data_IF_345118601393
#
_entry.id   IF_345118601393
#
_cell.length_a   1.000
_cell.length_b   1.000
_cell.length_c   1.000
_cell.angle_alpha   90.00
_cell.angle_beta   90.00
_cell.angle_gamma   90.00
#
_symmetry.space_group_name_H-M   'P 1'
#
loop_
_entity.id
_entity.type
_entity.pdbx_description
1 polymer ?
#
# COMPACT_ATOMS: atom_id res chain seq x y z
N UNK A 1 11.69 6.23 52.23
CA UNK A 1 10.56 5.55 51.06
C UNK A 1 10.62 6.48 50.66
N UNK A 2 9.91 6.76 49.38
CA UNK A 2 10.15 7.71 48.22
C UNK A 2 8.90 7.04 47.89
N UNK A 3 7.75 7.41 47.61
CA UNK A 3 6.49 7.35 46.63
C UNK A 3 7.19 7.16 45.14
N UNK A 4 6.43 6.47 44.56
CA UNK A 4 6.57 6.70 43.07
C UNK A 4 5.45 7.53 42.48
N UNK A 5 5.47 8.31 41.42
CA UNK A 5 4.95 9.78 41.55
C UNK A 5 3.62 9.21 40.20
N UNK A 6 2.66 9.60 40.39
CA UNK A 6 1.32 8.81 39.71
C UNK A 6 1.09 9.52 37.89
N UNK A 7 1.79 10.83 38.00
CA UNK A 7 1.45 11.57 36.64
C UNK A 7 1.51 10.92 35.25
N UNK A 8 2.10 9.80 35.30
CA UNK A 8 3.15 9.41 33.69
C UNK A 8 1.57 8.84 32.56
N UNK A 9 0.83 8.31 33.65
CA UNK A 9 -0.06 7.04 33.18
C UNK A 9 -1.27 7.90 32.05
N UNK A 10 -1.47 9.25 33.15
CA UNK A 10 -2.81 10.05 32.60
C UNK A 10 -2.47 10.70 31.58
N UNK A 11 -1.13 11.29 31.31
CA UNK A 11 -1.46 12.26 30.09
C UNK A 11 -0.44 12.01 29.10
N UNK A 12 -0.02 10.32 28.84
CA UNK A 12 0.64 9.80 27.90
C UNK A 12 -1.09 9.63 27.37
N UNK A 13 -2.02 9.67 27.93
CA UNK A 13 -3.34 8.96 27.19
C UNK A 13 -3.50 10.16 26.79
N UNK A 14 -3.60 11.50 27.42
CA UNK A 14 -4.37 12.60 26.97
C UNK A 14 -3.94 13.63 25.51
N UNK A 15 -2.03 13.47 25.59
CA UNK A 15 -1.38 13.69 24.44
C UNK A 15 -1.65 12.89 23.19
N UNK A 16 -2.04 11.70 23.24
CA UNK A 16 -2.02 10.94 22.41
C UNK A 16 -3.61 10.99 21.71
N UNK A 17 -3.96 10.78 22.74
CA UNK A 17 -5.68 11.85 22.01
C UNK A 17 -5.81 13.14 21.22
N UNK A 18 -5.35 14.12 22.47
CA UNK A 18 -4.76 15.56 20.97
C UNK A 18 -4.33 15.17 19.80
N UNK A 19 -3.12 14.96 19.70
CA UNK A 19 -2.67 14.20 18.37
C UNK A 19 -3.37 13.15 17.13
N UNK A 20 -4.13 12.38 18.19
CA UNK A 20 -5.45 11.74 16.66
C UNK A 20 -6.22 12.66 16.55
N UNK A 21 -6.87 13.55 17.51
CA UNK A 21 -8.24 14.70 17.05
C UNK A 21 -7.24 15.54 16.27
N UNK A 22 -6.29 15.74 16.32
CA UNK A 22 -5.28 16.94 15.36
C UNK A 22 -5.59 16.23 13.60
N UNK A 23 -4.97 14.96 13.69
CA UNK A 23 -4.61 14.32 12.72
C UNK A 23 -5.77 14.14 12.06
N UNK A 24 -7.21 13.84 12.81
CA UNK A 24 -8.68 13.40 12.19
C UNK A 24 -8.96 14.84 11.97
N UNK A 25 -9.14 16.21 12.18
CA UNK A 25 -9.33 17.44 12.11
C UNK A 25 -8.84 17.41 10.47
N UNK A 26 -7.49 17.51 10.41
CA UNK A 26 -6.87 17.58 9.68
C UNK A 26 -6.90 16.76 8.14
N UNK A 27 -7.03 15.37 8.14
CA UNK A 27 -7.90 14.71 7.53
C UNK A 27 -9.23 15.35 6.32
N UNK A 28 -9.89 15.95 7.12
CA UNK A 28 -11.52 16.23 7.13
C UNK A 28 -11.37 17.56 6.43
N UNK A 29 -10.66 18.36 6.72
CA UNK A 29 -10.23 19.31 6.03
C UNK A 29 -9.20 19.60 5.20
N UNK A 30 -8.59 18.61 4.65
CA UNK A 30 -7.82 18.32 3.59
C UNK A 30 -8.24 17.97 2.86
N UNK A 31 -9.04 16.78 3.14
CA UNK A 31 -10.05 16.42 1.96
C UNK A 31 -10.84 17.51 1.24
N UNK A 32 -11.64 18.08 2.15
CA UNK A 32 -12.81 18.83 1.69
C UNK A 32 -12.60 19.90 1.36
N UNK A 33 -11.66 20.60 1.73
CA UNK A 33 -10.97 21.97 1.22
C UNK A 33 -9.95 22.28 0.40
N UNK A 34 -8.95 20.98 0.64
CA UNK A 34 -7.44 20.70 -0.07
C UNK A 34 -6.38 21.50 0.92
N UNK A 35 -4.97 21.13 0.72
CA UNK A 35 -3.80 21.58 1.45
C UNK A 35 -4.04 23.41 1.28
N UNK A 36 -4.52 23.83 0.27
CA UNK A 36 -3.58 25.05 0.40
C UNK A 36 -4.81 26.09 1.43
N UNK A 37 -6.20 25.60 0.92
CA UNK A 37 -7.52 26.85 1.55
C UNK A 37 -7.82 26.38 3.17
N UNK A 38 -6.86 24.89 3.72
CA UNK A 38 -6.77 24.75 5.25
C UNK A 38 -5.39 25.54 5.52
N UNK A 39 -5.72 25.83 6.44
CA UNK A 39 -4.81 26.69 7.86
C UNK A 39 -4.61 25.67 9.25
N UNK A 40 -3.80 26.21 9.63
CA UNK A 40 -3.19 25.11 11.11
C UNK A 40 -3.97 26.09 11.88
N UNK A 41 -4.79 27.14 11.90
CA UNK A 41 -5.80 27.54 12.87
C UNK A 41 -7.56 27.29 12.73
N UNK A 42 -7.54 26.78 11.66
CA UNK A 42 -8.72 26.17 10.98
C UNK A 42 -9.02 24.57 11.67
N UNK A 43 -7.53 23.75 11.75
CA UNK A 43 -7.34 22.23 12.07
C UNK A 43 -7.35 22.42 13.44
N UNK A 44 -6.74 23.44 14.57
CA UNK A 44 -6.79 23.67 15.57
C UNK A 44 -8.28 23.97 16.16
N UNK A 45 -9.04 24.74 15.57
CA UNK A 45 -10.84 24.42 15.86
C UNK A 45 -10.97 23.58 15.77
N UNK A 46 -11.57 23.05 14.87
CA UNK A 46 -12.05 21.93 14.06
C UNK A 46 -11.88 20.78 15.32
N UNK A 47 -10.61 20.58 15.38
CA UNK A 47 -9.85 19.38 16.70
C UNK A 47 -10.09 19.72 17.98
N UNK A 48 -10.85 21.12 18.29
CA UNK A 48 -11.27 21.45 19.53
C UNK A 48 -10.14 21.86 20.55
N UNK A 49 -9.10 21.91 19.89
CA UNK A 49 -7.52 22.19 20.42
C UNK A 49 -7.08 23.82 20.50
N UNK A 50 -6.07 24.28 21.45
CA UNK A 50 -5.35 25.33 21.44
C UNK A 50 -4.56 25.64 19.70
N UNK A 51 -4.09 26.69 19.88
CA UNK A 51 -3.05 26.81 18.56
C UNK A 51 -1.80 26.12 19.22
N UNK A 52 -1.02 26.87 20.21
CA UNK A 52 0.01 26.22 20.85
C UNK A 52 -0.17 24.85 20.96
N UNK A 53 -0.94 24.42 21.49
CA UNK A 53 -1.32 22.50 21.71
C UNK A 53 -0.71 21.60 20.15
N UNK A 54 -1.34 22.64 18.89
CA UNK A 54 -0.92 21.64 17.76
C UNK A 54 0.51 22.30 17.34
N UNK A 55 1.07 23.04 17.52
CA UNK A 55 2.48 23.43 17.56
C UNK A 55 3.11 22.37 18.25
N UNK A 56 2.64 21.93 19.13
CA UNK A 56 3.67 21.21 20.21
C UNK A 56 3.83 19.73 19.40
N UNK A 57 2.56 19.01 18.57
CA UNK A 57 2.24 18.09 17.77
C UNK A 57 3.44 17.97 16.49
N UNK A 58 3.01 19.23 15.75
CA UNK A 58 3.26 19.29 14.28
C UNK A 58 4.07 20.98 14.40
N UNK A 59 4.92 20.75 13.92
CA UNK A 59 6.02 22.10 13.52
C UNK A 59 5.24 22.99 12.73
N UNK A 60 4.45 22.34 11.27
CA UNK A 60 4.03 23.09 10.49
C UNK A 60 3.23 22.49 9.63
N UNK A 61 2.02 22.44 8.73
CA UNK A 61 1.26 22.36 7.96
C UNK A 61 1.82 20.93 7.19
N UNK A 62 2.93 21.23 6.51
CA UNK A 62 3.65 20.28 5.79
C UNK A 62 3.78 19.03 6.41
N UNK A 63 4.41 19.19 7.45
CA UNK A 63 4.69 18.60 8.49
C UNK A 63 3.99 17.50 9.27
N UNK A 64 2.93 18.28 9.24
CA UNK A 64 0.95 17.36 9.70
C UNK A 64 0.46 16.49 8.50
N UNK A 65 0.46 17.21 6.88
CA UNK A 65 0.66 16.72 5.90
C UNK A 65 1.50 15.37 5.60
N UNK A 66 2.25 15.58 6.01
CA UNK A 66 3.46 14.15 5.68
C UNK A 66 3.24 12.99 6.53
N UNK A 67 3.15 13.36 7.86
CA UNK A 67 2.38 12.61 9.24
C UNK A 67 1.18 11.78 8.76
N UNK A 68 0.33 12.86 8.23
CA UNK A 68 -0.97 12.33 8.47
C UNK A 68 -0.84 11.28 6.58
N UNK A 69 -0.29 11.48 5.42
CA UNK A 69 -0.41 10.71 4.62
C UNK A 69 0.44 9.30 4.74
N UNK A 70 1.77 9.38 5.66
CA UNK A 70 2.32 8.10 6.36
C UNK A 70 1.52 6.88 7.46
N UNK A 71 0.50 7.69 8.35
CA UNK A 71 -0.47 7.05 8.52
C UNK A 71 -1.37 6.47 7.61
N UNK A 72 -2.09 7.74 7.11
CA UNK A 72 -3.39 6.85 5.94
C UNK A 72 -2.46 5.74 4.97
N UNK A 73 -1.64 6.11 4.91
CA UNK A 73 -1.21 4.82 3.67
C UNK A 73 -0.61 3.36 4.52
N UNK A 74 -0.72 3.37 5.76
CA UNK A 74 -0.68 2.47 6.71
C UNK A 74 -1.77 1.97 7.20
N UNK A 75 -2.75 2.80 7.29
CA UNK A 75 -3.94 2.60 7.81
C UNK A 75 -5.32 2.00 7.03
N UNK A 76 -5.62 2.67 5.44
CA UNK A 76 -6.21 2.03 4.38
C UNK A 76 -5.48 0.97 3.84
N UNK A 77 -3.92 1.26 3.51
CA UNK A 77 -3.58 0.15 2.56
C UNK A 77 -3.57 -1.20 3.40
N UNK A 78 -3.40 -2.06 2.29
CA UNK A 78 -3.24 -3.37 2.97
C UNK A 78 -2.56 -3.80 3.88
N UNK A 79 -2.81 -4.86 5.01
CA UNK A 79 -2.10 -4.73 6.16
C UNK A 79 -1.09 -5.35 5.84
N UNK A 80 -1.31 -6.58 5.54
CA UNK A 80 -0.27 -7.58 4.93
C UNK A 80 -1.10 -8.57 3.34
N UNK A 81 0.11 -8.66 3.08
CA UNK A 81 -0.62 -9.06 1.36
C UNK A 81 -0.73 -10.97 1.50
N UNK A 82 0.26 -11.11 2.55
CA UNK A 82 0.60 -12.15 3.09
C UNK A 82 1.53 -12.66 4.18
N UNK A 83 0.77 -14.31 4.60
CA UNK A 83 1.89 -14.85 5.71
C UNK A 83 2.35 -15.84 5.79
N UNK A 84 3.55 -15.95 5.75
CA UNK A 84 4.32 -17.39 5.56
C UNK A 84 3.23 -18.76 6.12
N UNK A 85 3.01 -19.53 5.55
CA UNK A 85 2.48 -21.31 6.14
C UNK A 85 3.51 -21.88 5.83
N UNK A 86 3.15 -22.64 7.12
CA UNK A 86 3.87 -24.18 6.77
C UNK A 86 3.33 -25.31 6.33
N UNK A 87 3.82 -26.33 5.45
CA UNK A 87 3.56 -26.90 4.48
C UNK A 87 3.66 -26.89 2.95
N UNK A 88 3.16 -27.35 2.36
CA UNK A 88 3.42 -27.41 0.54
C UNK A 88 2.82 -26.05 0.27
N UNK A 89 3.08 -25.26 -0.86
CA UNK A 89 3.26 -24.23 -1.33
C UNK A 89 1.85 -24.29 -3.16
N UNK A 90 1.06 -23.77 -2.49
CA UNK A 90 -0.10 -23.80 -3.20
C UNK A 90 0.42 -22.63 -4.22
N UNK A 91 0.88 -22.32 -5.36
CA UNK A 91 1.59 -21.10 -6.04
C UNK A 91 0.23 -19.79 -6.44
N UNK A 92 -0.43 -20.86 -6.90
CA UNK A 92 -2.02 -19.82 -7.60
C UNK A 92 -2.34 -19.53 -6.53
N UNK A 93 -3.31 -20.56 -5.46
CA UNK A 93 -4.01 -20.01 -4.41
C UNK A 93 -3.52 -18.62 -4.18
N UNK A 94 -2.22 -19.14 -3.79
CA UNK A 94 -1.46 -17.88 -2.75
C UNK A 94 -1.28 -16.15 -3.89
N UNK A 95 -0.75 -16.18 -4.79
CA UNK A 95 -1.24 -15.79 -5.71
C UNK A 95 -2.58 -14.46 -5.98
N UNK A 96 -3.33 -15.70 -5.96
CA UNK A 96 -4.64 -15.37 -5.94
C UNK A 96 -4.96 -14.52 -4.64
N UNK A 97 -4.53 -14.71 -3.66
CA UNK A 97 -4.70 -14.21 -2.04
C UNK A 97 -4.34 -12.83 -2.08
N UNK A 98 -3.33 -12.68 -2.58
CA UNK A 98 -2.20 -11.73 -2.54
C UNK A 98 -2.90 -10.89 -3.64
N UNK A 99 -3.38 -10.90 -4.82
CA UNK A 99 -4.08 -10.06 -5.76
C UNK A 99 -4.93 -9.31 -5.23
N UNK A 100 -6.36 -10.22 -4.60
CA UNK A 100 -7.40 -10.20 -4.22
C UNK A 100 -7.31 -9.19 -2.88
N UNK A 101 -6.42 -9.26 -2.08
CA UNK A 101 -6.11 -8.29 -0.96
C UNK A 101 -5.08 -6.84 -1.34
N UNK A 102 -4.57 -6.95 -2.35
CA UNK A 102 -4.40 -5.87 -3.19
C UNK A 102 -5.31 -5.13 -3.72
N UNK A 103 -5.90 -5.50 -4.94
CA UNK A 103 -6.69 -4.86 -5.71
C UNK A 103 -8.06 -4.59 -5.14
N UNK A 104 -8.20 -4.94 -3.49
CA UNK A 104 -9.48 -4.44 -2.67
C UNK A 104 -9.48 -3.06 -2.34
N UNK A 105 -8.21 -2.32 -2.53
CA UNK A 105 -8.03 -1.21 -2.06
C UNK A 105 -8.64 0.11 -3.39
N UNK A 106 -8.80 -0.78 -4.52
CA UNK A 106 -9.19 0.09 -5.98
C UNK A 106 -10.72 -0.01 -5.87
N UNK A 107 -11.56 -1.34 -5.18
CA UNK A 107 -12.68 -1.15 -5.42
C UNK A 107 -13.49 -0.78 -4.36
N UNK A 108 -13.42 0.42 -3.38
CA UNK A 108 -13.82 1.53 -2.44
C UNK A 108 -13.40 2.53 -2.68
N UNK A 109 -13.98 3.62 -2.30
CA UNK A 109 -13.96 5.12 -2.08
C UNK A 109 -12.81 5.52 -0.37
N UNK A 110 -12.87 4.62 0.13
CA UNK A 110 -12.15 5.32 1.71
C UNK A 110 -10.64 5.99 1.73
N UNK A 111 -9.92 5.35 0.75
CA UNK A 111 -9.15 6.31 0.65
C UNK A 111 -8.92 7.70 -1.16
N UNK A 112 -9.97 7.26 -1.49
CA UNK A 112 -9.47 8.30 -3.24
C UNK A 112 -9.80 9.92 -2.37
N UNK A 113 -10.25 10.49 -1.98
CA UNK A 113 -10.09 11.35 -1.25
C UNK A 113 -8.19 11.97 -0.78
N UNK A 114 -7.85 11.12 -0.24
CA UNK A 114 -7.10 11.55 0.21
C UNK A 114 -5.39 10.81 -0.53
N UNK A 115 -5.70 10.18 -1.55
CA UNK A 115 -4.95 9.97 -2.98
C UNK A 115 -4.65 11.33 -3.97
N UNK A 116 -6.55 11.77 -3.84
CA UNK A 116 -5.96 13.38 -4.68
C UNK A 116 -5.83 14.16 -4.21
N UNK A 117 -5.75 14.55 -3.24
CA UNK A 117 -5.06 15.51 -1.89
C UNK A 117 -3.23 15.18 -2.24
N UNK A 118 -2.84 13.69 -2.46
CA UNK A 118 -1.60 13.44 -2.61
C UNK A 118 -1.73 14.12 -3.92
N UNK A 119 -1.54 13.44 -5.25
CA UNK A 119 -1.46 14.09 -6.47
C UNK A 119 -1.81 15.05 -7.16
N UNK A 120 -2.39 15.99 -6.11
CA UNK A 120 -2.66 17.77 -6.84
C UNK A 120 -1.39 18.56 -5.64
N UNK A 121 -0.97 17.54 -5.02
CA UNK A 121 0.03 18.42 -3.41
C UNK A 121 1.22 18.25 -4.14
N UNK A 122 1.70 16.98 -4.51
CA UNK A 122 2.93 16.14 -5.00
C UNK A 122 3.73 17.15 -6.02
N UNK A 123 3.48 17.60 -6.85
CA UNK A 123 4.27 18.53 -7.84
C UNK A 123 4.72 19.41 -7.65
N UNK A 124 4.39 20.23 -6.46
CA UNK A 124 4.91 21.35 -5.20
C UNK A 124 5.24 20.68 -4.56
N UNK A 125 5.35 19.79 -3.86
CA UNK A 125 6.10 19.21 -2.31
C UNK A 125 6.47 17.79 -2.83
N UNK A 126 7.70 17.69 -3.39
CA UNK A 126 8.50 16.13 -4.18
C UNK A 126 8.29 15.43 -2.24
N UNK A 127 8.62 15.95 -1.11
CA UNK A 127 8.65 15.33 -0.51
C UNK A 127 7.12 14.03 -0.39
N UNK A 128 6.25 14.54 -0.37
CA UNK A 128 4.93 14.19 -0.26
C UNK A 128 4.78 12.87 -1.16
N UNK A 129 5.44 12.62 -2.57
CA UNK A 129 5.07 12.06 -3.88
C UNK A 129 5.95 10.48 -2.72
N UNK A 130 7.41 10.95 -2.06
CA UNK A 130 8.39 10.15 -1.76
C UNK A 130 7.72 9.48 -0.74
N UNK A 131 6.78 10.09 0.60
CA UNK A 131 6.17 9.90 1.60
C UNK A 131 5.09 8.71 1.35
N UNK A 132 4.24 8.90 0.21
CA UNK A 132 3.26 8.34 -0.16
C UNK A 132 3.91 6.62 -0.84
N UNK A 133 5.00 7.01 -2.04
CA UNK A 133 5.65 5.94 -2.63
C UNK A 133 6.09 4.87 -1.80
N UNK A 134 6.85 5.50 -0.48
CA UNK A 134 7.30 4.64 0.63
C UNK A 134 6.59 3.78 1.42
N UNK A 135 4.97 3.96 1.45
CA UNK A 135 4.30 3.59 2.71
C UNK A 135 3.01 3.01 2.01
N UNK A 136 2.91 3.22 0.91
CA UNK A 136 2.15 2.78 0.03
C UNK A 136 3.04 1.65 -0.98
N UNK A 137 2.94 2.42 -2.20
CA UNK A 137 2.78 0.98 -2.96
C UNK A 137 4.39 0.36 -3.23
N UNK A 138 5.76 0.89 -2.81
CA UNK A 138 6.88 0.07 -2.45
C UNK A 138 6.43 -1.08 -0.78
N UNK A 139 5.74 -0.28 -0.32
CA UNK A 139 5.27 -1.38 0.95
C UNK A 139 4.80 -2.83 0.79
N UNK A 140 3.71 -2.47 -0.43
CA UNK A 140 2.75 -3.75 -1.41
C UNK A 140 4.11 -4.17 -2.43
N UNK A 141 5.30 -3.70 -2.87
CA UNK A 141 6.17 -4.28 -4.01
C UNK A 141 7.02 -5.36 -2.58
N UNK A 142 7.48 -4.70 -1.69
CA UNK A 142 8.44 -5.46 -0.83
C UNK A 142 7.63 -6.42 -0.28
N UNK A 143 5.96 -6.78 0.14
CA UNK A 143 5.33 -8.01 0.78
C UNK A 143 5.27 -8.58 -0.65
N UNK A 144 5.59 -8.82 -1.73
CA UNK A 144 4.85 -9.31 -3.10
C UNK A 144 6.57 -9.99 -3.43
N UNK A 145 7.37 -8.97 -3.11
CA UNK A 145 8.82 -9.95 -2.92
C UNK A 145 9.06 -10.61 -1.97
N UNK A 146 8.65 -10.73 -0.65
CA UNK A 146 8.85 -11.67 0.21
C UNK A 146 8.74 -12.90 -0.12
N UNK A 147 7.05 -12.90 -0.73
CA UNK A 147 6.25 -14.05 -1.30
C UNK A 147 7.11 -15.22 -2.70
N UNK A 148 8.02 -14.04 -3.75
CA UNK A 148 8.70 -14.27 -4.40
C UNK A 148 9.27 -15.28 -4.55
N UNK A 149 10.71 -14.14 -3.09
CA UNK A 149 11.44 -15.19 -2.28
C UNK A 149 11.34 -16.55 -2.00
N UNK A 150 10.26 -16.78 -1.45
CA UNK A 150 9.85 -17.90 -0.66
C UNK A 150 9.46 -19.04 -1.88
N UNK A 151 8.50 -18.33 -2.82
CA UNK A 151 8.26 -19.41 -4.19
C UNK A 151 9.95 -19.79 -5.04
N UNK A 152 10.99 -18.44 -4.90
CA UNK A 152 12.25 -19.70 -5.72
C UNK A 152 13.02 -20.44 -4.60
N UNK A 153 13.00 -20.37 -3.67
CA UNK A 153 13.13 -20.95 -2.21
C UNK A 153 12.75 -22.64 -2.39
N UNK A 154 11.51 -22.57 -3.04
CA UNK A 154 10.85 -23.85 -2.79
C UNK A 154 10.81 -24.18 -4.11
N UNK A 155 11.56 -23.82 -5.04
CA UNK A 155 11.44 -24.12 -6.75
C UNK A 155 10.54 -23.87 -6.92
N UNK A 156 9.13 -23.36 -7.02
CA UNK A 156 7.72 -23.18 -7.56
C UNK A 156 8.01 -21.91 -8.71
N UNK A 157 9.11 -21.27 -8.66
CA UNK A 157 9.66 -20.04 -9.62
C UNK A 157 10.95 -20.18 -9.63
N UNK A 158 11.16 -19.34 -10.98
CA UNK A 158 12.67 -18.87 -11.25
C UNK A 158 12.66 -18.01 -12.28
N UNK A 159 12.83 -16.45 -11.05
CA UNK A 159 12.92 -15.98 -11.62
C UNK A 159 14.08 -14.58 -11.06
N UNK A 160 15.00 -14.14 -12.45
CA UNK A 160 16.04 -13.30 -12.18
C UNK A 160 15.67 -12.18 -11.94
N UNK A 161 15.05 -11.56 -11.71
CA UNK A 161 15.16 -10.30 -10.96
C UNK A 161 13.48 -9.77 -10.10
N UNK A 162 13.50 -10.55 -8.79
CA UNK A 162 12.16 -10.47 -8.04
C UNK A 162 11.61 -9.11 -7.76
N UNK A 163 12.34 -7.94 -7.63
CA UNK A 163 11.87 -6.74 -7.26
C UNK A 163 10.90 -6.19 -8.56
N UNK A 164 11.94 -6.95 -9.81
CA UNK A 164 10.84 -6.38 -11.24
C UNK A 164 9.72 -6.95 -11.24
N UNK A 165 9.92 -8.41 -11.33
CA UNK A 165 8.64 -9.49 -10.79
C UNK A 165 7.93 -9.13 -10.07
N UNK A 166 7.41 -8.43 -9.11
CA UNK A 166 6.78 -7.99 -8.12
C UNK A 166 5.85 -6.74 -8.69
N UNK A 167 6.97 -5.85 -9.31
CA UNK A 167 5.87 -4.62 -9.87
C UNK A 167 5.55 -5.34 -11.32
N UNK A 168 6.27 -6.45 -12.27
CA UNK A 168 4.97 -6.61 -13.12
C UNK A 168 3.62 -7.70 -12.41
N UNK A 169 3.85 -8.21 -11.28
CA UNK A 169 2.79 -8.79 -10.91
C UNK A 169 1.76 -8.15 -10.67
N UNK A 170 1.99 -7.21 -9.52
CA UNK A 170 0.91 -6.03 -9.11
C UNK A 170 0.34 -5.12 -10.77
N UNK A 171 1.06 -4.70 -11.35
CA UNK A 171 0.43 -4.46 -12.47
C UNK A 171 -0.31 -5.08 -13.26
N UNK A 172 -0.04 -6.35 -13.19
CA UNK A 172 -0.59 -7.50 -14.19
C UNK A 172 -2.01 -7.55 -13.56
N UNK A 173 -2.23 -7.71 -12.14
CA UNK A 173 -3.52 -7.98 -11.51
C UNK A 173 -4.51 -6.90 -11.40
N UNK A 174 -3.99 -5.45 -11.18
CA UNK A 174 -4.79 -4.52 -11.27
C UNK A 174 -5.37 -3.76 -12.11
N UNK A 175 -4.43 -4.16 -13.53
CA UNK A 175 -4.83 -3.41 -14.33
C UNK A 175 -5.35 -1.95 -14.90
N UNK A 176 -6.57 -1.50 -15.44
CA UNK A 176 -7.44 -0.43 -15.32
C UNK A 176 -8.32 0.04 -13.97
N UNK A 177 -7.76 -0.85 -13.06
CA UNK A 177 -8.75 -0.96 -12.13
C UNK A 177 -8.80 1.08 -10.77
N UNK A 178 -6.97 1.12 -10.82
CA UNK A 178 -6.48 2.08 -10.55
C UNK A 178 -6.98 3.57 -10.88
N UNK A 179 -7.05 3.46 -12.27
CA UNK A 179 -7.21 4.68 -13.40
C UNK A 179 -8.65 4.96 -12.75
N UNK A 180 -9.55 3.98 -12.97
CA UNK A 180 -11.19 3.89 -12.64
C UNK A 180 -11.87 4.48 -11.41
N UNK A 181 -10.90 4.06 -10.56
CA UNK A 181 -10.96 4.33 -9.03
C UNK A 181 -10.80 6.28 -8.99
N UNK A 182 -9.14 6.28 -9.46
CA UNK A 182 -8.74 7.68 -9.60
C UNK A 182 -10.16 8.66 -10.20
N UNK A 183 -10.79 8.35 -11.26
CA UNK A 183 -11.63 9.01 -12.54
C UNK A 183 -12.77 9.04 -11.47
N UNK A 184 -13.17 8.29 -10.62
CA UNK A 184 -14.56 8.08 -9.86
C UNK A 184 -15.60 6.73 -10.83
N UNK A 185 -14.53 5.99 -11.74
CA UNK A 185 -16.27 5.39 -12.45
C UNK A 185 -16.25 4.30 -11.55
N UNK A 186 -17.46 3.60 -12.01
CA UNK A 186 -17.84 2.41 -10.93
C UNK A 186 -17.19 1.39 -11.17
N UNK A 187 -16.82 0.94 -9.46
CA UNK A 187 -16.01 -0.51 -9.85
C UNK A 187 -16.26 -1.04 -10.58
N UNK A 188 -15.26 -2.74 -11.71
CA UNK A 188 -15.51 -3.30 -12.25
C UNK A 188 -16.47 -4.57 -11.34
N UNK A 189 -17.35 -5.09 -12.55
CA UNK A 189 -18.23 -6.02 -11.71
C UNK A 189 -17.49 -7.48 -10.87
N UNK A 190 -17.63 -7.91 -10.58
CA UNK A 190 -17.30 -9.55 -10.07
C UNK A 190 -16.32 -10.08 -10.78
N UNK A 191 -17.41 -10.37 -11.87
CA UNK A 191 -16.61 -11.05 -13.14
C UNK A 191 -15.65 -10.85 -13.24
N UNK A 192 -15.68 -9.01 -13.73
CA UNK A 192 -14.41 -8.68 -14.62
C UNK A 192 -13.33 -8.30 -13.79
N UNK A 193 -13.40 -8.23 -12.45
CA UNK A 193 -12.14 -8.19 -11.48
C UNK A 193 -11.35 -9.50 -11.39
N UNK A 194 -12.27 -11.12 -11.48
CA UNK A 194 -12.10 -12.11 -11.46
C UNK A 194 -11.24 -12.60 -12.43
N UNK A 195 -11.85 -12.39 -14.17
CA UNK A 195 -10.98 -12.59 -15.31
C UNK A 195 -9.93 -11.99 -15.38
N UNK A 196 -9.27 -10.56 -14.76
CA UNK A 196 -8.73 -9.57 -14.58
C UNK A 196 -7.06 -10.38 -13.63
N UNK A 197 -7.80 -10.54 -12.36
CA UNK A 197 -6.61 -11.30 -11.62
C UNK A 197 -6.09 -13.14 -11.96
N UNK A 198 -7.02 -13.37 -12.49
CA UNK A 198 -6.70 -14.69 -13.36
C UNK A 198 -5.79 -14.58 -14.45
N UNK A 199 -6.28 -13.46 -15.14
CA UNK A 199 -5.45 -13.36 -16.46
C UNK A 199 -4.38 -12.94 -16.07
N UNK A 200 -3.70 -11.95 -15.35
CA UNK A 200 -2.68 -11.65 -14.61
C UNK A 200 -1.85 -13.03 -14.09
N UNK A 201 -2.49 -13.59 -13.21
CA UNK A 201 -1.57 -14.55 -12.52
C UNK A 201 -1.42 -15.88 -13.74
N UNK A 202 -2.08 -16.17 -14.76
CA UNK A 202 -1.55 -16.84 -15.82
C UNK A 202 -0.57 -16.16 -16.25
N UNK A 203 -0.79 -15.28 -17.15
CA UNK A 203 0.58 -14.63 -17.59
C UNK A 203 1.83 -14.41 -16.57
N UNK A 204 1.72 -14.30 -15.55
CA UNK A 204 2.56 -14.10 -14.23
C UNK A 204 3.49 -15.53 -14.20
N UNK A 205 2.64 -16.23 -13.99
CA UNK A 205 3.26 -18.10 -13.57
C UNK A 205 3.90 -18.86 -15.01
N UNK A 206 2.53 -18.47 -15.95
CA UNK A 206 3.57 -18.99 -17.38
C UNK A 206 5.16 -18.22 -17.85
N UNK A 207 5.53 -17.10 -16.98
CA UNK A 207 6.79 -16.90 -17.59
C UNK A 207 7.79 -16.90 -16.65
N UNK A 208 7.61 -17.56 -15.32
CA UNK A 208 8.31 -17.30 -14.13
C UNK A 208 8.62 -19.21 -13.55
N UNK A 209 7.27 -20.08 -14.42
CA UNK A 209 7.43 -21.23 -13.83
C UNK A 209 8.51 -22.14 -14.06
N UNK A 210 9.19 -23.25 -13.45
CA UNK A 210 10.37 -23.80 -13.85
C UNK A 210 10.13 -24.23 -15.15
N UNK A 211 10.57 -24.44 -16.26
CA UNK A 211 10.06 -24.74 -17.66
C UNK A 211 10.74 -26.59 -17.82
N UNK A 212 10.07 -27.46 -17.40
CA UNK A 212 10.48 -28.90 -17.66
C UNK A 212 11.43 -28.51 -19.19
N UNK A 213 13.13 -28.92 -18.96
CA UNK A 213 13.78 -29.05 -20.43
C UNK A 213 12.69 -30.29 -20.87
N UNK A 214 12.86 -30.10 -22.58
CA UNK A 214 11.94 -31.12 -23.04
C UNK A 214 12.99 -31.88 -23.10
N UNK A 215 12.70 -33.30 -22.99
CA UNK A 215 13.22 -34.70 -23.20
C UNK A 215 14.29 -34.42 -24.55
N UNK A 216 15.58 -34.56 -24.28
CA UNK A 216 16.56 -34.24 -25.44
C UNK A 216 16.60 -34.81 -26.32
N UNK A 217 16.14 -34.35 -27.79
CA UNK A 217 16.01 -34.94 -28.74
C UNK A 217 17.34 -35.85 -28.91
N UNK A 218 17.64 -36.81 -28.99
CA UNK A 218 18.77 -37.71 -29.23
C UNK A 218 19.56 -36.90 -30.57
N UNK A 219 20.48 -36.26 -30.68
CA UNK A 219 21.33 -35.83 -31.72
C UNK A 219 21.65 -36.88 -32.74
N UNK A 220 21.04 -37.40 -33.53
CA UNK A 220 21.64 -38.50 -34.19
C UNK A 220 23.13 -37.68 -35.16
N UNK A 221 24.30 -38.42 -34.80
CA UNK A 221 25.52 -37.89 -35.11
C UNK A 221 25.77 -39.14 -36.50
N UNK A 222 24.90 -39.58 -36.89
CA UNK A 222 25.45 -41.07 -38.20
C UNK A 222 25.27 -40.60 -39.03
N UNK A 223 25.05 -39.25 -39.65
CA UNK A 223 24.94 -38.48 -41.20
C UNK A 223 26.14 -37.59 -41.17
N UNK A 224 27.22 -37.79 -41.44
CA UNK A 224 28.60 -37.27 -41.88
C UNK A 224 29.67 -38.10 -42.22
#
# INVERSE_FOLDING_TARGET
MARPNKCDATELSGENRKYRQILEAARTLFVELGFDATSMDMIARQAGVSKATLYVHFASKDDLLVTLVDEECRRLGPQALWQPQDGPLDLEQALSAIAESYTAFFLDDRGLGMHRLIMTTAPRFPKLAEVFLAAGPRRCEQEVEGFLKLAVARGALVIPNIALAATQFLSLVQGRMHLRWELSLNPPTRAEYQALIEGGIRVFVAAYRPTEAPPGRPVDLAAV
#
